data_IF_320701027948
#
_entry.id   IF_320701027948
#
_cell.length_a   1.000
_cell.length_b   1.000
_cell.length_c   1.000
_cell.angle_alpha   90.00
_cell.angle_beta   90.00
_cell.angle_gamma   90.00
#
_symmetry.space_group_name_H-M   'P 1'
#
loop_
_entity.id
_entity.type
_entity.pdbx_description
1 polymer ?
#
# COMPACT_ATOMS: atom_id res chain seq x y z
N UNK A 1 -8.43 4.21 19.46
CA UNK A 1 -7.18 4.59 19.83
C UNK A 1 -6.12 5.58 18.99
N UNK A 2 -6.13 6.62 20.07
CA UNK A 2 -5.48 7.57 19.96
C UNK A 2 -3.78 7.48 19.23
N UNK A 3 -3.40 7.44 17.95
CA UNK A 3 -2.45 7.55 17.70
C UNK A 3 -1.40 8.54 18.33
N UNK A 4 0.06 8.12 18.04
CA UNK A 4 1.18 8.56 18.58
C UNK A 4 1.86 9.63 17.51
N UNK A 5 2.05 11.03 17.26
CA UNK A 5 2.37 11.35 16.36
C UNK A 5 3.88 11.31 16.42
N UNK A 6 4.82 11.48 15.59
CA UNK A 6 5.83 11.66 15.24
C UNK A 6 6.73 12.05 13.72
N UNK A 7 7.66 12.61 14.23
CA UNK A 7 8.14 13.50 13.05
C UNK A 7 9.80 12.83 12.70
N UNK A 8 10.34 11.81 12.01
CA UNK A 8 11.08 11.14 11.80
C UNK A 8 11.61 11.74 10.12
N UNK A 9 12.61 12.26 10.58
CA UNK A 9 13.57 13.27 9.37
C UNK A 9 12.25 14.07 9.20
N UNK A 10 12.31 14.29 7.88
CA UNK A 10 11.12 15.01 7.09
C UNK A 10 9.39 14.50 6.63
N UNK A 11 9.34 13.36 7.71
CA UNK A 11 7.99 12.92 7.60
C UNK A 11 7.31 12.47 8.70
N UNK A 12 5.91 13.03 8.59
CA UNK A 12 5.41 12.92 9.98
C UNK A 12 4.57 11.09 9.66
N UNK A 13 4.55 10.57 11.16
CA UNK A 13 4.16 9.32 10.82
C UNK A 13 3.13 9.04 12.19
N UNK A 14 2.36 8.66 12.09
CA UNK A 14 1.16 8.21 13.17
C UNK A 14 1.36 6.51 13.86
N UNK A 15 1.70 6.54 14.71
CA UNK A 15 1.72 5.03 15.45
C UNK A 15 0.58 4.56 16.35
N UNK A 16 0.01 3.68 15.85
CA UNK A 16 -1.20 2.94 16.49
C UNK A 16 -0.63 2.06 16.79
N UNK A 17 -0.40 1.46 18.03
CA UNK A 17 0.34 0.89 19.10
C UNK A 17 -0.43 -0.24 19.49
N UNK A 18 0.32 -1.63 20.12
CA UNK A 18 -0.28 -2.75 20.63
C UNK A 18 1.37 -3.21 21.09
N UNK A 19 0.61 -2.88 22.65
CA UNK A 19 2.38 -3.46 23.54
C UNK A 19 2.95 -4.53 23.01
N UNK A 20 2.51 -5.43 22.31
CA UNK A 20 2.46 -7.15 21.67
C UNK A 20 2.80 -7.37 20.51
N UNK A 21 2.85 -6.12 19.60
CA UNK A 21 2.90 -5.91 18.55
C UNK A 21 4.45 -6.81 18.29
N UNK A 22 4.43 -7.89 17.24
CA UNK A 22 5.35 -8.61 16.58
C UNK A 22 5.31 -8.21 15.04
N UNK A 23 4.59 -7.64 14.53
CA UNK A 23 5.09 -7.23 13.35
C UNK A 23 4.32 -5.84 13.16
N UNK A 24 4.98 -5.32 12.09
CA UNK A 24 4.74 -3.83 11.60
C UNK A 24 3.34 -3.67 10.07
N UNK A 25 2.79 -3.28 10.12
CA UNK A 25 1.90 -2.72 9.22
C UNK A 25 2.20 -0.97 8.59
N UNK A 26 2.64 -0.91 7.72
CA UNK A 26 3.24 0.21 7.23
C UNK A 26 2.30 0.78 6.39
N UNK A 27 1.99 1.61 5.82
CA UNK A 27 0.69 2.98 5.10
C UNK A 27 1.15 3.73 4.92
N UNK A 28 1.44 4.07 3.66
CA UNK A 28 1.35 5.51 3.16
C UNK A 28 -0.11 6.12 3.16
N UNK A 29 -0.37 7.15 3.56
CA UNK A 29 -1.63 8.18 3.57
C UNK A 29 -1.53 9.23 3.22
N UNK A 30 -2.45 9.93 2.60
CA UNK A 30 -3.35 11.13 2.17
C UNK A 30 -3.98 11.81 3.91
N UNK A 31 -4.49 12.99 3.97
CA UNK A 31 -5.22 13.59 5.20
C UNK A 31 -6.58 13.12 4.49
N UNK A 32 -7.60 12.53 4.04
CA UNK A 32 -8.23 11.64 3.91
C UNK A 32 -7.98 10.13 4.27
N UNK A 33 -7.25 9.70 4.01
CA UNK A 33 -7.23 8.07 4.41
C UNK A 33 -6.52 8.01 5.73
N UNK A 34 -5.83 8.62 6.16
CA UNK A 34 -5.48 9.10 8.02
C UNK A 34 -7.07 8.74 8.39
N UNK A 35 -7.75 10.28 8.15
CA UNK A 35 -8.94 10.10 9.10
C UNK A 35 -9.86 8.62 8.90
N UNK A 36 -9.80 7.83 8.18
CA UNK A 36 -10.44 6.20 7.79
C UNK A 36 -9.26 5.62 8.56
N UNK A 37 -8.17 5.47 9.36
CA UNK A 37 -7.83 4.40 9.90
C UNK A 37 -8.21 3.64 11.23
N UNK A 38 -8.71 4.80 12.16
CA UNK A 38 -9.58 3.90 13.21
C UNK A 38 -10.82 2.40 12.54
N UNK A 39 -11.33 3.83 11.70
CA UNK A 39 -12.52 2.20 11.53
C UNK A 39 -11.76 0.93 10.32
N UNK A 40 -10.17 1.30 9.65
CA UNK A 40 -9.88 0.18 9.70
C UNK A 40 -9.13 -0.67 10.04
N UNK A 41 -8.26 -0.18 11.39
CA UNK A 41 -7.80 -1.03 12.40
C UNK A 41 -8.72 -1.84 13.20
N UNK A 42 -10.06 -1.29 13.11
CA UNK A 42 -11.00 -1.72 13.94
C UNK A 42 -11.39 -3.09 12.93
N UNK A 43 -11.21 -3.20 11.71
CA UNK A 43 -11.79 -3.90 10.58
C UNK A 43 -10.83 -5.24 10.89
N UNK A 44 -9.75 -4.69 10.47
CA UNK A 44 -8.41 -5.30 10.59
C UNK A 44 -8.41 -6.92 12.38
N UNK A 45 -8.62 -6.35 13.24
CA UNK A 45 -8.76 -6.67 14.53
C UNK A 45 -9.73 -7.60 14.23
N UNK A 46 -11.01 -7.66 13.86
CA UNK A 46 -12.23 -8.00 13.77
C UNK A 46 -11.71 -9.12 12.87
N UNK A 47 -11.43 -9.27 11.91
CA UNK A 47 -10.71 -10.03 10.95
C UNK A 47 -10.29 -10.87 10.90
N UNK A 48 -9.33 -10.67 11.79
CA UNK A 48 -8.06 -11.35 12.12
C UNK A 48 -8.15 -12.12 13.46
N UNK A 49 -8.70 -11.71 14.05
CA UNK A 49 -9.20 -11.87 15.91
C UNK A 49 -7.50 -11.53 16.39
N UNK A 50 -6.98 -10.85 16.14
CA UNK A 50 -5.57 -10.53 16.50
C UNK A 50 -5.51 -8.81 16.88
N UNK A 51 -4.97 -8.42 17.74
CA UNK A 51 -4.61 -7.37 18.18
C UNK A 51 -2.99 -7.33 18.19
N UNK A 52 -2.30 -8.04 18.22
CA UNK A 52 -0.71 -7.97 17.94
C UNK A 52 -0.14 -7.50 17.50
N UNK A 53 -0.26 -6.23 16.27
CA UNK A 53 -0.18 -5.31 15.41
C UNK A 53 0.74 -3.95 15.77
N UNK A 54 1.06 -3.74 14.74
CA UNK A 54 1.85 -2.04 15.13
C UNK A 54 1.32 -1.46 13.97
N UNK A 55 0.43 -0.33 13.89
CA UNK A 55 0.22 -0.10 12.53
C UNK A 55 0.99 1.18 12.68
N UNK A 56 1.74 1.52 11.52
CA UNK A 56 2.70 2.90 11.19
C UNK A 56 2.05 3.51 10.12
N UNK A 57 0.96 4.54 10.01
CA UNK A 57 0.79 5.58 8.82
C UNK A 57 1.64 6.52 8.81
N UNK A 58 2.11 6.96 7.10
CA UNK A 58 3.09 7.67 7.05
C UNK A 58 2.32 8.73 5.78
N UNK A 59 2.33 9.83 6.45
CA UNK A 59 1.58 11.30 5.81
C UNK A 59 2.45 11.41 4.59
N UNK A 60 1.37 11.40 3.79
CA UNK A 60 2.21 11.81 2.13
C UNK A 60 1.58 13.58 1.89
N UNK A 61 2.72 14.03 1.35
CA UNK A 61 2.27 15.34 1.15
C UNK A 61 1.99 15.49 -0.47
N UNK A 62 2.86 15.03 -1.59
CA UNK A 62 2.85 15.16 -2.82
C UNK A 62 2.37 13.90 -3.20
N UNK A 63 0.90 13.49 -2.93
CA UNK A 63 0.93 11.95 -3.86
C UNK A 63 0.95 11.51 -5.14
N UNK A 64 0.80 12.18 -5.98
CA UNK A 64 1.20 11.44 -7.36
C UNK A 64 2.97 12.10 -7.36
N UNK A 65 3.87 12.88 -6.87
CA UNK A 65 4.62 12.46 -6.93
C UNK A 65 5.46 11.66 -5.84
N UNK A 66 5.22 11.62 -4.62
CA UNK A 66 5.94 11.04 -3.52
C UNK A 66 6.01 9.48 -3.99
N UNK A 67 4.74 8.84 -4.52
CA UNK A 67 4.46 7.32 -4.14
C UNK A 67 4.33 7.28 -6.48
N UNK A 68 5.20 7.87 -7.10
CA UNK A 68 5.52 7.20 -8.61
C UNK A 68 6.17 6.72 -8.78
N UNK A 69 6.92 5.70 -9.75
CA UNK A 69 7.33 4.89 -9.75
C UNK A 69 8.45 5.31 -10.40
N UNK A 70 8.09 6.39 -11.90
CA UNK A 70 8.70 7.50 -12.36
C UNK A 70 7.90 8.07 -12.96
N UNK A 71 8.06 9.01 -13.87
CA UNK A 71 7.30 10.22 -14.05
C UNK A 71 6.28 9.94 -15.63
N UNK A 72 5.67 9.98 -15.16
CA UNK A 72 4.51 9.76 -16.00
C UNK A 72 3.34 11.10 -16.14
N UNK A 73 2.28 11.14 -17.60
CA UNK A 73 1.40 11.94 -17.52
C UNK A 73 0.51 11.98 -16.80
N UNK A 74 -0.42 13.29 -16.61
CA UNK A 74 -1.71 13.27 -16.07
C UNK A 74 -2.68 12.10 -16.43
N UNK A 75 -3.49 10.99 -15.62
CA UNK A 75 -4.13 10.81 -16.57
C UNK A 75 -5.57 10.87 -15.90
N UNK A 76 -6.14 12.06 -14.99
CA UNK A 76 -6.80 12.55 -14.47
C UNK A 76 -6.21 14.11 -13.91
N UNK A 77 -7.40 14.78 -14.30
CA UNK A 77 -6.75 16.48 -13.87
C UNK A 77 -5.87 17.36 -14.62
N UNK A 78 -4.94 18.08 -14.07
CA UNK A 78 -3.71 18.31 -14.80
C UNK A 78 -2.41 18.07 -14.66
N UNK A 79 -2.32 17.44 -13.60
CA UNK A 79 -1.01 16.75 -12.99
C UNK A 79 -0.66 15.48 -12.75
N UNK A 80 0.48 15.63 -13.88
CA UNK A 80 1.17 14.92 -14.19
C UNK A 80 1.64 14.24 -12.84
N UNK A 81 2.38 12.80 -13.02
CA UNK A 81 2.96 11.95 -11.94
C UNK A 81 4.44 11.82 -11.84
N UNK A 82 4.80 11.99 -10.44
CA UNK A 82 6.42 12.39 -10.14
C UNK A 82 7.49 10.68 -10.47
N UNK A 83 8.41 10.99 -9.48
CA UNK A 83 9.46 9.90 -9.95
C UNK A 83 9.93 9.50 -7.95
N UNK A 84 8.78 10.26 -7.15
CA UNK A 84 9.81 10.25 -5.81
C UNK A 84 9.59 9.06 -5.08
N UNK A 85 8.79 7.62 -5.51
CA UNK A 85 8.59 6.60 -4.88
C UNK A 85 10.06 6.03 -4.48
N UNK A 86 11.05 5.85 -5.06
CA UNK A 86 12.72 5.45 -4.29
C UNK A 86 12.89 6.48 -3.25
N UNK A 87 12.50 7.89 -3.02
CA UNK A 87 12.66 8.30 -1.91
C UNK A 87 12.10 8.33 -0.30
N UNK A 88 11.04 7.72 -1.20
CA UNK A 88 9.59 7.58 0.03
C UNK A 88 10.16 6.05 0.48
N UNK A 89 10.69 5.24 -0.47
CA UNK A 89 11.06 3.87 -0.32
C UNK A 89 12.40 3.66 0.99
N UNK A 90 13.63 4.88 1.02
CA UNK A 90 14.90 5.16 1.06
C UNK A 90 14.39 5.77 2.48
N UNK A 91 13.05 6.41 2.88
CA UNK A 91 12.69 6.59 3.98
C UNK A 91 12.50 5.89 4.72
N UNK A 92 11.41 4.88 3.60
CA UNK A 92 11.04 3.81 5.43
C UNK A 92 11.67 2.96 5.51
N UNK A 93 12.91 2.70 4.82
CA UNK A 93 13.94 1.46 4.99
C UNK A 93 15.23 1.65 5.70
N UNK A 94 15.21 3.09 5.45
CA UNK A 94 16.86 3.93 5.96
C UNK A 94 16.49 4.51 7.21
N UNK A 95 15.15 4.79 7.47
CA UNK A 95 14.79 5.54 9.22
C UNK A 95 13.57 5.17 9.87
N UNK A 96 13.02 4.63 8.94
CA UNK A 96 11.44 4.66 9.49
C UNK A 96 11.73 3.14 10.07
N UNK A 97 12.02 1.97 9.09
CA UNK A 97 11.99 1.07 9.95
C UNK A 97 13.26 0.56 11.11
N UNK A 98 14.36 1.58 11.46
CA UNK A 98 15.44 1.35 12.19
C UNK A 98 14.60 2.09 13.20
N UNK A 99 13.87 3.03 13.55
CA UNK A 99 13.32 4.14 14.64
C UNK A 99 12.38 2.84 15.24
N UNK A 100 11.57 2.26 14.04
CA UNK A 100 10.57 1.15 14.13
C UNK A 100 11.31 0.34 15.24
N UNK A 101 12.46 -0.39 14.70
CA UNK A 101 13.27 -1.33 15.30
C UNK A 101 14.08 -1.30 16.71
N UNK A 102 14.47 0.26 17.43
CA UNK A 102 14.76 0.80 18.27
C UNK A 102 13.80 0.55 19.56
N UNK A 103 12.45 1.31 19.22
CA UNK A 103 11.28 1.71 19.79
C UNK A 103 10.47 0.67 20.24
N UNK A 104 10.36 -0.49 19.38
CA UNK A 104 9.12 -1.81 19.17
C UNK A 104 10.28 -3.06 18.72
N UNK A 105 11.14 -3.39 20.39
CA UNK A 105 11.95 -4.68 20.13
C UNK A 105 11.17 -6.29 19.61
N UNK A 106 9.74 -6.21 19.74
CA UNK A 106 9.26 -7.55 19.31
C UNK A 106 9.04 -7.34 17.75
N UNK A 107 9.08 -6.23 17.15
CA UNK A 107 8.85 -6.22 15.82
C UNK A 107 9.85 -6.78 14.82
N UNK A 108 9.78 -7.85 14.54
CA UNK A 108 10.61 -8.47 13.61
C UNK A 108 10.29 -8.71 12.06
N UNK A 109 8.56 -8.09 11.48
CA UNK A 109 8.36 -8.45 10.04
C UNK A 109 7.57 -7.18 10.04
N UNK A 110 8.50 -6.82 8.97
CA UNK A 110 7.46 -6.26 8.36
C UNK A 110 6.43 -6.28 7.11
N UNK A 111 5.61 -5.39 7.01
CA UNK A 111 4.32 -5.03 5.84
C UNK A 111 4.00 -3.80 5.40
N UNK A 112 3.88 -3.72 3.96
CA UNK A 112 3.29 -2.53 3.14
C UNK A 112 2.41 -3.16 2.50
N UNK A 113 1.21 -2.01 2.72
CA UNK A 113 0.32 -1.87 1.83
C UNK A 113 -0.48 -0.39 1.53
N UNK A 114 -1.49 -0.22 0.69
CA UNK A 114 -2.15 0.92 0.89
C UNK A 114 -3.53 0.57 -0.67
N UNK A 115 -3.86 1.74 -0.64
CA UNK A 115 -5.14 1.91 -1.61
C UNK A 115 -4.68 2.77 -2.77
N UNK A 116 -4.98 2.13 -4.04
CA UNK A 116 -4.94 3.26 -5.14
C UNK A 116 -3.12 3.43 -5.55
N UNK A 117 -3.06 4.99 -5.54
CA UNK A 117 -1.41 4.86 -6.15
C UNK A 117 -0.49 4.20 -4.82
N UNK A 118 -0.78 3.94 -3.40
CA UNK A 118 0.01 3.54 -2.45
C UNK A 118 -0.10 2.10 -2.72
N UNK A 119 -1.15 1.84 -2.88
CA UNK A 119 -1.04 0.36 -3.50
C UNK A 119 -0.64 -0.09 -4.76
N UNK A 120 0.12 0.87 -5.60
CA UNK A 120 1.11 0.67 -6.99
C UNK A 120 2.39 0.98 -6.52
N UNK A 121 2.65 1.88 -5.40
CA UNK A 121 4.09 2.56 -4.54
C UNK A 121 3.81 1.01 -3.81
N UNK A 122 3.11 0.21 -3.39
CA UNK A 122 3.57 -0.96 -1.98
C UNK A 122 4.09 -2.24 -3.26
N UNK A 123 3.56 -2.77 -4.47
CA UNK A 123 3.63 -3.07 -5.20
C UNK A 123 5.57 -2.76 -5.53
N UNK A 124 5.54 -1.68 -5.95
CA UNK A 124 6.72 -1.79 -6.90
C UNK A 124 7.74 -1.54 -5.71
N UNK A 125 7.37 -1.41 -4.23
CA UNK A 125 8.46 -0.95 -3.27
C UNK A 125 9.17 -2.78 -3.25
N UNK A 126 7.77 -3.90 -3.13
CA UNK A 126 8.02 -5.18 -3.44
C UNK A 126 9.60 -5.78 -4.16
N UNK A 127 8.98 -5.05 -5.55
CA UNK A 127 10.19 -5.42 -6.06
C UNK A 127 11.94 -4.89 -5.84
N UNK A 128 11.83 -3.70 -5.32
CA UNK A 128 12.81 -2.95 -5.01
C UNK A 128 13.49 -3.56 -3.72
N UNK A 129 12.59 -4.30 -2.76
CA UNK A 129 13.48 -5.02 -1.50
C UNK A 129 12.43 -6.08 -1.33
N UNK A 130 13.25 -6.93 -0.48
CA UNK A 130 13.07 -8.31 0.41
C UNK A 130 12.95 -7.69 1.80
N UNK A 131 12.57 -6.58 2.38
CA UNK A 131 12.25 -6.07 3.38
C UNK A 131 11.22 -6.59 4.18
N UNK A 132 9.80 -6.38 3.14
CA UNK A 132 8.82 -6.32 3.13
C UNK A 132 8.18 -7.98 3.24
N UNK A 133 8.12 -8.46 3.71
CA UNK A 133 7.47 -9.85 4.56
C UNK A 133 6.13 -9.80 3.71
N UNK A 134 5.35 -9.71 3.22
CA UNK A 134 4.17 -9.17 2.43
C UNK A 134 3.70 -7.67 2.08
N UNK A 135 3.07 -7.44 1.13
CA UNK A 135 2.53 -6.47 0.14
C UNK A 135 0.74 -6.79 0.40
N UNK A 136 0.23 -5.49 0.56
CA UNK A 136 -1.10 -5.54 0.32
C UNK A 136 -1.32 -4.29 -0.45
N UNK A 137 -1.72 -4.43 -1.90
CA UNK A 137 -1.89 -3.65 -3.00
C UNK A 137 -3.76 -3.59 -3.20
N UNK A 138 -4.19 -2.84 -2.53
CA UNK A 138 -5.53 -2.80 -3.05
C UNK A 138 -6.00 -1.70 -3.54
N UNK A 139 -7.07 -2.09 -4.76
CA UNK A 139 -7.49 -1.39 -5.94
C UNK A 139 -6.18 -0.72 -6.66
N UNK A 140 -4.98 -1.18 -6.63
CA UNK A 140 -3.98 -0.59 -7.08
C UNK A 140 -4.19 -0.06 -8.58
N UNK A 141 -3.30 0.71 -8.62
CA UNK A 141 -3.61 2.40 -9.84
C UNK A 141 -2.48 1.56 -11.06
N UNK A 142 -2.76 0.14 -11.00
CA UNK A 142 -1.90 -0.76 -12.18
C UNK A 142 -2.38 -0.49 -13.46
N UNK A 143 -3.21 0.82 -13.87
CA UNK A 143 -3.36 1.32 -15.21
C UNK A 143 -2.29 1.64 -15.61
N UNK A 144 -0.86 2.61 -14.45
CA UNK A 144 -0.10 3.19 -14.94
C UNK A 144 1.10 3.04 -15.92
N UNK A 145 1.54 4.40 -16.46
CA UNK A 145 2.04 3.96 -17.88
C UNK A 145 3.80 3.26 -17.86
N UNK A 146 3.37 2.03 -18.48
CA UNK A 146 5.05 1.50 -18.33
C UNK A 146 5.03 0.20 -17.17
N UNK A 147 3.79 0.37 -16.30
CA UNK A 147 3.57 -0.60 -15.40
C UNK A 147 3.85 -2.37 -15.98
N UNK A 148 2.94 -2.66 -17.17
CA UNK A 148 2.78 -3.95 -17.75
C UNK A 148 3.87 -4.15 -17.85
N UNK A 149 5.14 -3.36 -18.76
CA UNK A 149 6.54 -3.53 -19.21
C UNK A 149 7.58 -4.10 -17.95
N UNK A 150 7.03 -3.05 -16.71
CA UNK A 150 7.94 -3.17 -15.94
C UNK A 150 8.07 -4.74 -15.04
N UNK A 151 6.64 -5.10 -15.37
CA UNK A 151 6.17 -6.44 -13.64
C UNK A 151 6.61 -7.98 -14.89
N UNK A 152 6.72 -7.59 -16.37
CA UNK A 152 7.32 -8.89 -17.28
C UNK A 152 8.55 -8.83 -17.11
N UNK A 153 9.28 -7.83 -16.41
CA UNK A 153 11.21 -7.69 -16.57
C UNK A 153 11.64 -7.74 -15.19
N UNK A 154 10.34 -7.94 -14.32
CA UNK A 154 10.81 -7.82 -12.78
C UNK A 154 10.14 -9.04 -11.73
N UNK A 155 10.90 -9.53 -10.91
CA UNK A 155 10.45 -10.35 -10.23
C UNK A 155 10.08 -9.65 -8.65
N UNK A 156 8.99 -9.82 -8.27
CA UNK A 156 8.55 -9.00 -6.57
C UNK A 156 9.47 -10.09 -5.41
N UNK A 157 9.94 -9.12 -4.53
CA UNK A 157 10.41 -10.03 -3.71
C UNK A 157 9.91 -10.66 -2.44
N UNK A 158 8.55 -9.78 -2.29
CA UNK A 158 7.91 -9.81 -1.13
C UNK A 158 7.45 -11.72 -0.91
N UNK A 159 7.23 -11.89 -0.19
CA UNK A 159 6.70 -13.35 -0.05
C UNK A 159 5.45 -13.49 -0.22
N UNK A 160 4.50 -12.63 0.14
CA UNK A 160 3.24 -12.72 0.20
C UNK A 160 2.78 -11.74 0.09
N UNK A 161 1.40 -11.49 -1.50
CA UNK A 161 0.99 -10.50 -1.98
C UNK A 161 -0.46 -10.37 -2.18
N UNK A 162 -1.07 -9.47 -1.67
CA UNK A 162 -2.56 -9.46 -2.00
C UNK A 162 -2.76 -8.27 -2.59
N UNK A 163 -3.66 -8.57 -3.29
CA UNK A 163 -4.61 -8.02 -4.65
C UNK A 163 -5.61 -8.04 -4.86
N UNK A 164 -6.41 -7.05 -4.65
CA UNK A 164 -7.59 -6.31 -4.72
C UNK A 164 -8.27 -5.72 -5.85
N UNK A 165 -9.74 -5.65 -5.91
CA UNK A 165 -10.12 -5.12 -7.27
C UNK A 165 -11.48 -4.46 -6.81
N UNK A 166 -12.24 -3.29 -7.00
CA UNK A 166 -13.54 -3.26 -7.28
C UNK A 166 -14.12 -4.05 -8.56
N UNK A 167 -15.19 -4.72 -8.57
CA UNK A 167 -16.55 -5.44 -10.01
C UNK A 167 -16.33 -4.05 -11.25
N UNK A 168 -16.60 -3.04 -10.63
CA UNK A 168 -17.18 -1.93 -11.50
C UNK A 168 -15.77 -0.92 -11.82
N UNK A 169 -14.91 -1.15 -11.29
CA UNK A 169 -13.49 -0.23 -11.43
C UNK A 169 -13.05 0.07 -13.14
N UNK A 170 -13.48 -0.85 -13.54
CA UNK A 170 -13.25 -0.76 -15.31
C UNK A 170 -14.04 0.02 -15.82
N UNK A 171 -15.32 0.48 -14.97
CA UNK A 171 -16.52 1.01 -15.67
C UNK A 171 -16.22 2.43 -15.53
N UNK A 172 -15.29 3.06 -16.00
CA UNK A 172 -15.30 3.98 -16.36
C UNK A 172 -15.10 4.62 -17.15
N UNK A 173 -15.39 6.27 -17.50
CA UNK A 173 -15.19 6.75 -18.82
C UNK A 173 -13.47 7.23 -19.63
N UNK A 174 -12.84 6.97 -18.36
CA UNK A 174 -11.23 7.05 -18.49
C UNK A 174 -10.79 5.94 -19.25
N UNK A 175 -10.10 6.10 -20.54
CA UNK A 175 -10.15 4.78 -21.32
C UNK A 175 -9.02 4.17 -20.41
N UNK A 176 -7.93 4.87 -19.82
CA UNK A 176 -6.73 4.29 -19.18
C UNK A 176 -6.84 3.74 -17.93
N UNK A 177 -7.70 4.18 -16.99
CA UNK A 177 -8.41 3.84 -15.87
C UNK A 177 -8.97 2.63 -16.25
N UNK A 178 -9.98 2.35 -17.31
CA UNK A 178 -10.93 1.56 -17.60
C UNK A 178 -9.78 0.16 -17.66
N UNK A 179 -8.22 0.06 -18.09
CA UNK A 179 -7.67 -1.26 -18.44
C UNK A 179 -7.67 -1.91 -17.03
N UNK A 180 -8.02 -1.24 -15.73
CA UNK A 180 -7.18 -1.58 -13.98
C UNK A 180 -7.73 -2.81 -14.04
N UNK A 181 -9.04 -3.83 -14.86
CA UNK A 181 -9.24 -5.20 -14.92
C UNK A 181 -8.84 -5.97 -15.43
N UNK A 182 -7.95 -5.55 -16.65
CA UNK A 182 -7.42 -6.45 -17.32
C UNK A 182 -5.92 -6.40 -16.54
N UNK A 183 -5.04 -5.20 -16.68
CA UNK A 183 -3.83 -5.19 -15.70
C UNK A 183 -3.86 -5.70 -14.82
N UNK A 184 -4.58 -5.59 -13.67
CA UNK A 184 -4.67 -6.61 -12.20
C UNK A 184 -4.36 -8.10 -12.48
N UNK A 185 -5.19 -8.81 -13.32
CA UNK A 185 -5.17 -9.91 -13.97
C UNK A 185 -3.41 -10.06 -14.38
N UNK A 186 -2.99 -9.65 -15.40
CA UNK A 186 -1.82 -9.89 -15.49
C UNK A 186 -1.23 -9.37 -14.47
N UNK A 187 -0.99 -8.48 -13.60
CA UNK A 187 -0.36 -8.69 -12.44
C UNK A 187 -0.11 -9.42 -11.48
N UNK A 188 -1.61 -10.44 -11.59
CA UNK A 188 -2.02 -11.78 -10.37
C UNK A 188 -0.49 -12.73 -11.32
N UNK A 189 -0.69 -12.49 -12.92
CA UNK A 189 -0.24 -13.97 -13.48
C UNK A 189 0.84 -13.90 -13.40
N UNK A 190 1.93 -12.44 -13.37
CA UNK A 190 2.47 -12.44 -13.10
C UNK A 190 3.50 -12.89 -11.70
N UNK A 191 2.89 -12.86 -10.65
CA UNK A 191 3.54 -13.17 -9.43
C UNK A 191 4.00 -14.42 -9.24
N UNK A 192 5.16 -14.82 -8.22
CA UNK A 192 5.60 -16.12 -8.30
C UNK A 192 5.61 -16.58 -6.87
N UNK A 193 5.00 -15.70 -5.84
CA UNK A 193 5.04 -15.67 -4.49
C UNK A 193 3.49 -16.78 -3.94
N UNK A 194 3.45 -16.32 -2.59
CA UNK A 194 2.08 -16.73 -2.40
C UNK A 194 1.03 -15.69 -2.90
N UNK A 195 0.21 -15.63 -3.07
CA UNK A 195 -0.75 -14.80 -3.63
C UNK A 195 -2.61 -15.26 -4.14
N UNK A 196 -3.24 -14.00 -4.04
CA UNK A 196 -4.41 -13.84 -4.11
C UNK A 196 -4.67 -12.40 -5.03
N UNK A 197 -5.68 -12.55 -5.35
CA UNK A 197 -7.09 -12.06 -5.91
C UNK A 197 -8.04 -11.82 -5.70
N UNK A 198 -8.60 -10.65 -5.14
CA UNK A 198 -9.83 -10.32 -4.19
C UNK A 198 -10.63 -9.35 -5.02
N UNK A 199 -12.41 -9.92 -5.58
CA UNK A 199 -12.88 -9.06 -6.25
C UNK A 199 -13.87 -8.41 -4.99
N UNK A 200 -13.93 -7.15 -5.10
CA UNK A 200 -14.59 -6.24 -4.12
C UNK A 200 -16.22 -6.18 -4.74
N UNK A 201 -17.12 -5.85 -4.07
CA UNK A 201 -18.31 -5.33 -4.65
C UNK A 201 -18.34 -3.63 -4.93
N UNK A 202 -18.37 -3.26 -6.22
CA UNK A 202 -18.39 -1.93 -6.28
C UNK A 202 -17.07 -1.18 -6.69
N UNK A 203 -17.37 0.59 -7.03
CA UNK A 203 -16.60 0.93 -7.92
C UNK A 203 -14.84 1.33 -7.18
N UNK A 204 -14.07 2.35 -7.60
CA UNK A 204 -12.99 2.73 -6.94
C UNK A 204 -13.30 3.31 -5.58
N UNK A 205 -14.46 3.68 -5.44
CA UNK A 205 -14.31 4.87 -3.82
C UNK A 205 -15.40 4.19 -3.19
N UNK A 206 -15.32 2.21 -3.23
CA UNK A 206 -16.18 2.19 -2.20
C UNK A 206 -15.09 0.94 -1.12
N UNK A 207 -15.67 1.64 -0.19
CA UNK A 207 -15.54 1.06 1.22
C UNK A 207 -14.22 1.13 1.02
N UNK A 208 -13.21 1.70 0.86
CA UNK A 208 -11.57 1.84 0.50
C UNK A 208 -10.82 1.02 2.33
N UNK A 209 -11.54 1.57 3.63
CA UNK A 209 -10.84 1.11 4.85
C UNK A 209 -10.99 -0.45 4.59
N UNK A 210 -12.59 -0.84 4.40
CA UNK A 210 -13.05 -2.37 4.65
C UNK A 210 -11.87 -2.84 3.58
N UNK A 211 -11.98 -2.75 2.36
CA UNK A 211 -10.79 -3.44 1.59
C UNK A 211 -9.41 -3.64 1.51
N UNK A 212 -8.84 -2.50 2.48
CA UNK A 212 -7.58 -2.42 2.86
C UNK A 212 -7.24 -2.84 4.00
N UNK A 213 -8.23 -3.05 5.17
CA UNK A 213 -8.28 -4.07 5.88
C UNK A 213 -8.19 -5.37 5.40
N UNK A 214 -9.01 -6.57 4.79
CA UNK A 214 -9.06 -7.58 4.16
C UNK A 214 -7.63 -7.59 3.47
N UNK A 215 -7.72 -6.64 3.01
CA UNK A 215 -5.73 -7.38 2.60
C UNK A 215 -5.06 -7.25 3.58
N UNK A 216 -4.63 -6.24 4.82
CA UNK A 216 -3.88 -6.73 5.55
C UNK A 216 -3.95 -7.77 6.90
N UNK A 217 -5.20 -8.39 6.38
CA UNK A 217 -5.80 -9.08 7.57
C UNK A 217 -5.08 -10.73 6.85
N UNK A 218 -4.96 -10.64 5.30
CA UNK A 218 -4.72 -11.97 4.74
C UNK A 218 -2.86 -11.99 4.73
N UNK A 219 -2.61 -11.04 5.00
CA UNK A 219 -0.91 -10.77 5.29
C UNK A 219 -0.38 -11.68 6.86
#
# INVERSE_FOLDING_TARGET
>A
MEPISINIEDKKCFFYQDENANKCIIQPVDEHELGMLDAEIKEIKRLTNDNSFLLVAVLIDDWNKELSPWKAPAVFGKEGFGCGAADTLCFIRDFLIPYIRSSYRNVSEYYLGGYSLAGLFSLWAGYQTDIFRGIAAVSPSVWFEGWDQYILANTIMAKKTYLSLGDKESKTKNKIMSTVGERIRMQYECLRNDHILEWNVGNHFAQPDIRTAKGFSWL
#
